data_IF_600554822226
#
_entry.id   IF_600554822226
#
_cell.length_a   1.000
_cell.length_b   1.000
_cell.length_c   1.000
_cell.angle_alpha   90.00
_cell.angle_beta   90.00
_cell.angle_gamma   90.00
#
_symmetry.space_group_name_H-M   'P 1'
#
loop_
_entity.id
_entity.type
_entity.pdbx_description
1 polymer ?
#
# COMPACT_ATOMS: atom_id res chain seq x y z
N UNK A 1 30.18 66.18 -25.09
CA UNK A 1 29.76 65.18 -24.06
C UNK A 1 30.11 63.75 -24.48
N UNK A 2 30.40 63.40 -23.36
CA UNK A 2 30.80 61.66 -23.75
C UNK A 2 30.05 60.66 -23.23
N UNK A 3 28.89 60.05 -23.62
CA UNK A 3 28.12 58.88 -22.92
C UNK A 3 28.71 57.91 -22.26
N UNK A 4 28.57 57.64 -21.30
CA UNK A 4 29.47 56.35 -20.77
C UNK A 4 28.28 55.36 -20.68
N UNK A 5 28.05 54.46 -21.48
CA UNK A 5 27.23 53.40 -21.80
C UNK A 5 27.86 52.30 -20.75
N UNK A 6 27.20 52.36 -19.47
CA UNK A 6 27.07 50.83 -18.67
C UNK A 6 26.33 49.65 -18.82
N UNK A 7 27.42 48.84 -18.94
CA UNK A 7 27.01 47.54 -19.54
C UNK A 7 26.63 46.62 -18.26
N UNK A 8 25.57 46.73 -17.70
CA UNK A 8 25.05 45.61 -16.39
C UNK A 8 25.34 43.97 -17.05
N UNK A 9 26.27 43.40 -16.35
CA UNK A 9 26.81 42.36 -16.51
C UNK A 9 25.74 41.65 -15.71
N UNK A 10 24.81 40.55 -16.28
CA UNK A 10 23.85 39.86 -15.00
C UNK A 10 24.76 39.02 -14.71
N UNK A 11 25.64 38.03 -13.82
CA UNK A 11 25.79 37.05 -13.51
C UNK A 11 24.44 35.96 -12.89
N UNK A 12 24.02 35.20 -14.23
CA UNK A 12 23.66 34.21 -14.34
C UNK A 12 24.16 33.41 -13.07
N UNK A 13 24.13 32.98 -12.13
CA UNK A 13 24.31 31.79 -11.23
C UNK A 13 23.77 30.85 -11.44
N UNK A 14 24.60 29.71 -11.85
CA UNK A 14 23.93 28.06 -12.17
C UNK A 14 23.25 28.14 -10.77
N UNK A 15 21.88 27.59 -11.41
CA UNK A 15 21.46 26.89 -9.81
C UNK A 15 21.73 25.29 -9.67
N UNK A 16 22.53 25.16 -8.97
CA UNK A 16 22.66 23.96 -8.72
C UNK A 16 21.32 22.69 -8.72
N UNK A 17 21.12 21.98 -9.60
CA UNK A 17 19.85 21.21 -9.44
C UNK A 17 20.30 20.29 -8.36
N UNK A 18 19.94 20.13 -6.92
CA UNK A 18 19.89 19.10 -6.00
C UNK A 18 19.37 18.16 -6.85
N UNK A 19 20.45 16.66 -6.42
CA UNK A 19 20.44 15.32 -6.99
C UNK A 19 18.93 14.87 -6.52
N UNK A 20 18.25 14.58 -7.50
CA UNK A 20 16.85 13.65 -6.75
C UNK A 20 17.52 12.80 -5.86
N UNK A 21 16.24 12.44 -4.70
CA UNK A 21 16.95 11.76 -3.76
C UNK A 21 16.65 10.21 -3.68
N UNK A 22 17.69 9.27 -3.63
CA UNK A 22 17.69 8.01 -3.79
C UNK A 22 16.08 7.21 -2.98
N UNK A 23 14.92 6.76 -3.26
CA UNK A 23 14.09 6.18 -2.46
C UNK A 23 13.75 4.99 -2.93
N UNK A 24 13.76 4.24 -1.94
CA UNK A 24 13.58 2.91 -2.08
C UNK A 24 12.23 2.23 -1.23
N UNK A 25 10.96 1.77 -2.08
CA UNK A 25 9.40 1.46 -1.61
C UNK A 25 9.58 -0.19 -1.67
N UNK A 26 9.11 -0.55 -0.05
CA UNK A 26 8.72 -2.01 -0.35
C UNK A 26 8.08 -2.56 -1.45
N UNK A 27 6.86 -1.91 -1.45
CA UNK A 27 5.90 -2.23 -2.35
C UNK A 27 5.66 -1.31 -3.71
N UNK A 28 4.52 -1.73 -4.26
CA UNK A 28 4.59 -1.14 -5.20
C UNK A 28 3.23 -0.10 -4.84
N UNK A 29 2.49 -0.25 -3.62
CA UNK A 29 1.64 1.06 -3.07
C UNK A 29 2.43 1.85 -2.57
N UNK A 30 3.65 1.74 -2.07
CA UNK A 30 4.65 2.55 -0.89
C UNK A 30 4.77 3.54 -2.06
N UNK A 31 5.26 2.53 -3.55
CA UNK A 31 6.06 3.40 -4.25
C UNK A 31 4.89 4.28 -5.19
N UNK A 32 3.83 4.02 -5.19
CA UNK A 32 2.62 5.20 -5.46
C UNK A 32 3.26 6.29 -4.60
N UNK A 33 2.70 6.09 -3.79
CA UNK A 33 3.04 7.50 -2.73
C UNK A 33 4.22 8.26 -2.71
N UNK A 34 5.27 7.20 -3.47
CA UNK A 34 6.84 8.46 -3.58
C UNK A 34 6.37 9.00 -4.75
N UNK A 35 6.11 8.62 -5.89
CA UNK A 35 6.08 8.99 -7.04
C UNK A 35 5.10 10.17 -7.10
N UNK A 36 3.65 9.84 -6.16
CA UNK A 36 2.93 10.52 -6.15
C UNK A 36 3.47 12.05 -5.76
N UNK A 37 4.10 12.35 -4.44
CA UNK A 37 4.58 13.44 -3.40
C UNK A 37 6.18 13.93 -3.88
N UNK A 38 6.73 12.70 -4.57
CA UNK A 38 8.34 13.45 -4.73
C UNK A 38 8.10 13.56 -5.88
N UNK A 39 7.39 13.20 -7.01
CA UNK A 39 7.68 13.42 -8.37
C UNK A 39 8.80 13.15 -8.88
N UNK A 40 9.50 14.33 -9.79
CA UNK A 40 10.96 14.24 -10.24
C UNK A 40 12.03 14.40 -9.26
N UNK A 41 11.17 14.35 -8.17
CA UNK A 41 12.73 14.55 -7.02
C UNK A 41 13.04 13.43 -6.22
N UNK A 42 12.56 12.69 -6.89
CA UNK A 42 13.05 11.40 -6.00
C UNK A 42 13.65 10.21 -7.30
N UNK A 43 14.35 9.73 -7.31
CA UNK A 43 14.70 8.16 -8.28
C UNK A 43 13.86 7.22 -6.58
N UNK A 44 13.04 6.54 -7.81
CA UNK A 44 12.35 5.67 -7.22
C UNK A 44 12.71 4.76 -7.61
N UNK A 45 13.12 3.31 -6.64
CA UNK A 45 13.57 2.03 -6.94
C UNK A 45 12.21 1.23 -6.03
N UNK A 46 11.33 -0.12 -6.73
CA UNK A 46 10.26 -0.51 -6.19
C UNK A 46 10.96 -1.91 -5.88
N UNK A 47 11.11 -2.58 -4.62
CA UNK A 47 11.81 -3.94 -3.82
C UNK A 47 10.73 -4.70 -4.31
N UNK A 48 9.42 -5.24 -4.30
CA UNK A 48 8.60 -6.22 -4.44
C UNK A 48 7.91 -6.29 -6.20
N UNK A 49 7.98 -7.20 -6.40
CA UNK A 49 6.76 -7.40 -7.91
C UNK A 49 5.65 -7.27 -7.48
N UNK A 50 4.29 -6.93 -7.91
CA UNK A 50 2.89 -6.63 -7.25
C UNK A 50 2.47 -7.85 -7.52
N UNK A 51 3.04 -8.90 -8.16
CA UNK A 51 2.13 -10.32 -8.06
C UNK A 51 2.65 -11.29 -6.91
N UNK A 52 3.15 -10.65 -6.03
CA UNK A 52 4.16 -11.77 -4.80
C UNK A 52 3.30 -11.35 -3.72
N UNK A 53 3.32 -12.05 -2.76
CA UNK A 53 3.08 -11.98 -1.64
C UNK A 53 3.86 -10.98 -0.77
N UNK A 54 3.90 -10.47 0.21
CA UNK A 54 4.85 -9.58 0.57
C UNK A 54 4.99 -10.10 2.24
N UNK A 55 4.36 -11.04 2.61
CA UNK A 55 4.79 -11.33 3.64
C UNK A 55 6.10 -12.52 3.61
N UNK A 56 6.28 -13.63 2.25
CA UNK A 56 6.77 -14.66 2.15
C UNK A 56 7.96 -14.06 1.21
N UNK A 57 8.49 -12.96 1.08
CA UNK A 57 9.32 -12.40 -0.28
C UNK A 57 10.82 -13.04 0.96
N UNK A 58 11.72 -13.12 0.46
CA UNK A 58 12.74 -13.12 0.64
C UNK A 58 14.30 -11.73 0.13
N UNK A 59 14.66 -11.83 1.00
CA UNK A 59 15.86 -10.48 0.46
C UNK A 59 16.89 -11.32 -0.15
N UNK A 60 16.92 -10.10 -1.46
CA UNK A 60 17.88 -10.42 -2.75
C UNK A 60 19.01 -9.64 -2.83
N UNK A 61 19.95 -10.16 -3.03
CA UNK A 61 21.18 -9.03 -3.36
C UNK A 61 20.88 -7.59 -4.40
N UNK A 62 20.00 -7.61 -5.28
CA UNK A 62 19.54 -6.70 -5.86
C UNK A 62 18.93 -5.65 -4.93
N UNK A 63 18.03 -6.15 -3.66
CA UNK A 63 17.02 -5.67 -3.20
C UNK A 63 18.25 -4.71 -2.02
N UNK A 64 19.30 -5.64 -1.73
CA UNK A 64 20.69 -5.30 -0.39
C UNK A 64 21.04 -3.82 -1.61
N UNK A 65 21.69 -3.82 -2.56
CA UNK A 65 22.01 -3.04 -3.41
C UNK A 65 21.47 -1.63 -3.48
N UNK A 66 20.50 -1.93 -4.03
CA UNK A 66 19.07 -0.91 -3.62
C UNK A 66 19.05 0.36 -2.35
N UNK A 67 19.06 -0.58 -1.46
CA UNK A 67 18.82 -0.09 0.26
C UNK A 67 20.68 0.51 0.47
N UNK A 68 21.42 0.03 -0.41
CA UNK A 68 22.78 0.74 0.22
C UNK A 68 22.77 2.27 0.01
N UNK A 69 22.79 2.66 -1.50
CA UNK A 69 22.69 4.16 -1.64
C UNK A 69 21.33 5.05 -0.98
N UNK A 70 20.69 4.07 -0.49
CA UNK A 70 19.12 4.67 -0.38
C UNK A 70 19.14 5.91 0.54
N UNK A 71 18.44 6.81 0.43
CA UNK A 71 18.35 8.32 1.44
C UNK A 71 17.10 7.66 2.17
N UNK A 72 15.96 7.04 1.72
CA UNK A 72 15.04 6.77 2.01
C UNK A 72 14.39 5.41 2.12
N UNK A 73 13.83 4.77 2.96
CA UNK A 73 13.06 3.63 2.61
C UNK A 73 11.65 4.22 2.90
N UNK A 74 10.67 3.61 2.14
CA UNK A 74 9.31 3.56 2.27
C UNK A 74 9.00 2.20 2.69
N UNK A 75 8.28 1.73 4.23
CA UNK A 75 7.87 0.74 4.08
C UNK A 75 5.92 0.50 4.43
N UNK A 76 5.75 -0.90 3.97
CA UNK A 76 4.20 -0.84 4.59
C UNK A 76 4.55 -0.35 6.39
N UNK A 77 5.13 -1.44 6.70
CA UNK A 77 5.15 -1.66 8.16
C UNK A 77 3.93 -2.60 8.80
N UNK A 78 3.93 -2.22 10.09
CA UNK A 78 3.10 -3.15 11.17
C UNK A 78 3.75 -4.76 11.22
N UNK A 79 4.93 -4.97 10.36
CA UNK A 79 5.67 -6.11 10.51
C UNK A 79 5.39 -7.18 9.12
N UNK A 80 4.39 -6.16 8.43
CA UNK A 80 4.40 -7.14 6.85
C UNK A 80 5.62 -7.36 6.36
N UNK A 81 6.72 -6.90 6.18
CA UNK A 81 7.60 -7.16 5.41
C UNK A 81 8.76 -7.98 6.35
N UNK A 82 8.48 -8.33 7.70
CA UNK A 82 9.14 -8.53 8.91
C UNK A 82 10.29 -9.88 7.96
N UNK A 83 9.51 -10.76 7.71
CA UNK A 83 10.27 -11.99 6.90
C UNK A 83 11.48 -11.65 5.83
N UNK A 84 11.79 -10.37 5.50
CA UNK A 84 12.69 -10.07 4.32
C UNK A 84 13.41 -8.67 4.68
N UNK A 85 12.66 -7.46 4.58
CA UNK A 85 13.24 -6.36 4.85
C UNK A 85 14.27 -5.87 5.51
N UNK A 86 14.00 -6.46 6.97
CA UNK A 86 14.88 -5.72 8.39
C UNK A 86 16.21 -6.74 7.91
N UNK A 87 16.43 -7.53 7.49
CA UNK A 87 17.50 -8.31 7.02
C UNK A 87 18.37 -8.03 6.12
N UNK A 88 17.61 -7.32 4.72
CA UNK A 88 18.14 -6.62 3.63
C UNK A 88 18.51 -5.43 3.74
N UNK A 89 17.62 -4.42 4.75
CA UNK A 89 18.62 -3.63 5.26
C UNK A 89 19.39 -3.39 6.03
N UNK A 90 19.84 -4.55 6.91
CA UNK A 90 20.97 -4.59 7.73
C UNK A 90 21.99 -4.88 6.88
N UNK A 91 21.56 -5.72 6.17
CA UNK A 91 23.00 -6.11 5.10
C UNK A 91 23.30 -5.29 4.54
N UNK A 92 22.23 -4.06 4.23
CA UNK A 92 22.97 -2.89 2.97
C UNK A 92 23.72 -2.17 3.51
N UNK A 93 23.70 -2.32 4.90
CA UNK A 93 24.74 -1.21 5.99
C UNK A 93 24.65 0.03 6.18
N UNK A 94 23.79 0.73 5.50
CA UNK A 94 23.30 1.80 5.33
C UNK A 94 22.88 2.07 6.46
N UNK A 95 23.11 3.48 7.91
CA UNK A 95 22.89 3.42 8.64
C UNK A 95 22.27 5.03 8.71
N UNK A 96 21.59 5.58 7.49
CA UNK A 96 20.66 6.18 7.33
C UNK A 96 19.11 5.98 7.12
N UNK A 97 19.00 4.54 6.84
CA UNK A 97 17.71 4.27 6.60
C UNK A 97 17.36 2.88 8.00
N UNK A 98 18.28 3.02 8.74
CA UNK A 98 18.24 1.98 10.01
C UNK A 98 16.18 2.03 10.78
N UNK A 99 15.77 1.50 11.21
CA UNK A 99 14.51 1.82 11.99
C UNK A 99 14.71 2.81 12.98
N UNK A 100 14.37 3.71 13.39
CA UNK A 100 14.01 4.70 13.68
C UNK A 100 14.74 6.17 13.44
N UNK A 101 15.33 6.15 12.24
CA UNK A 101 16.52 7.18 11.63
C UNK A 101 15.62 7.80 10.76
N UNK A 102 15.73 9.21 10.57
CA UNK A 102 15.22 9.80 9.18
C UNK A 102 14.97 9.41 7.75
N UNK A 103 15.73 8.21 6.90
CA UNK A 103 15.46 7.36 6.54
C UNK A 103 15.15 6.58 6.26
N UNK A 104 14.08 6.05 7.26
CA UNK A 104 13.21 5.02 7.42
C UNK A 104 11.86 5.28 7.74
N UNK A 105 11.13 4.92 6.39
CA UNK A 105 9.30 5.33 7.17
C UNK A 105 8.41 4.44 7.06
N UNK A 106 7.78 4.09 7.99
CA UNK A 106 6.43 2.92 8.45
C UNK A 106 5.51 4.20 7.96
N UNK A 107 4.48 3.42 6.72
CA UNK A 107 3.21 3.97 6.12
C UNK A 107 2.14 3.72 7.55
N UNK A 108 2.42 2.46 7.75
CA UNK A 108 1.59 1.96 8.68
C UNK A 108 1.41 2.63 10.34
N UNK A 109 2.78 2.94 10.68
CA UNK A 109 2.79 3.69 11.65
C UNK A 109 2.57 5.44 11.56
N UNK A 110 2.16 5.85 10.50
CA UNK A 110 1.59 7.09 10.43
C UNK A 110 0.01 6.97 10.43
N UNK A 111 -0.87 6.07 10.41
CA UNK A 111 -2.33 5.97 10.66
C UNK A 111 -2.58 4.62 11.46
N UNK A 112 -4.07 4.79 12.41
CA UNK A 112 -4.72 3.93 13.24
C UNK A 112 -4.64 2.89 11.93
N UNK A 113 -4.45 1.88 12.89
CA UNK A 113 -4.68 0.30 12.35
C UNK A 113 -5.53 -0.58 12.95
N UNK A 114 -6.52 -1.24 12.28
CA UNK A 114 -7.69 -2.21 12.09
C UNK A 114 -6.53 -3.29 12.84
N UNK A 115 -7.91 -4.24 13.46
CA UNK A 115 -6.92 -5.90 14.53
C UNK A 115 -5.58 -5.57 15.54
N UNK A 116 -5.66 -3.86 15.69
CA UNK A 116 -4.38 -4.06 17.02
C UNK A 116 -4.94 -5.06 18.22
N UNK A 117 -3.81 -5.46 19.08
CA UNK A 117 -3.88 -6.00 20.06
C UNK A 117 -3.99 -7.94 20.32
N UNK A 118 -3.61 -8.00 18.57
CA UNK A 118 -3.90 -9.54 18.39
C UNK A 118 -2.72 -10.27 19.16
N UNK A 119 -2.69 -11.75 19.08
CA UNK A 119 -1.44 -12.60 19.25
C UNK A 119 -0.24 -12.25 18.73
N UNK A 120 0.61 -12.11 19.30
CA UNK A 120 1.94 -11.78 19.09
C UNK A 120 2.74 -13.57 18.63
N UNK A 121 2.31 -14.31 18.50
CA UNK A 121 2.80 -15.46 18.43
C UNK A 121 3.05 -15.80 16.66
N UNK A 122 3.82 -15.79 16.16
CA UNK A 122 4.46 -15.97 14.56
C UNK A 122 3.65 -17.58 14.42
N UNK A 123 4.20 -18.42 14.95
CA UNK A 123 3.49 -20.14 15.17
C UNK A 123 2.37 -19.82 14.70
N UNK A 124 1.50 -19.14 15.10
CA UNK A 124 0.14 -18.95 15.06
C UNK A 124 -0.46 -18.71 13.17
N UNK A 125 1.02 -18.36 12.37
CA UNK A 125 0.49 -17.97 11.31
C UNK A 125 0.85 -16.38 11.16
N UNK A 126 0.19 -15.77 9.79
CA UNK A 126 0.85 -14.40 9.76
C UNK A 126 0.05 -13.49 10.83
N UNK A 127 0.38 -13.34 12.39
CA UNK A 127 -0.52 -12.21 12.89
C UNK A 127 0.81 -11.27 12.94
N UNK A 128 -0.11 -9.70 12.96
CA UNK A 128 0.11 -8.58 13.37
C UNK A 128 -0.53 -8.15 14.63
N UNK A 129 0.50 -8.30 15.49
CA UNK A 129 0.29 -8.07 17.17
C UNK A 129 -0.13 -6.32 17.10
N UNK A 130 1.01 -5.50 16.07
CA UNK A 130 0.64 -4.01 15.96
C UNK A 130 -0.84 -3.40 15.57
N UNK A 131 -1.26 -4.91 14.56
CA UNK A 131 -2.63 -4.28 13.99
C UNK A 131 -2.40 -4.97 12.64
N UNK A 132 -3.59 -4.24 11.73
CA UNK A 132 -3.13 -5.55 10.22
C UNK A 132 -2.48 -4.02 9.51
N UNK A 133 -1.70 -4.70 8.69
CA UNK A 133 -0.86 -3.38 7.89
C UNK A 133 -0.78 -3.77 6.41
N UNK A 134 -2.56 -4.22 5.76
CA UNK A 134 -2.60 -4.07 4.61
C UNK A 134 -3.69 -2.71 4.53
N UNK A 135 -2.82 -1.38 5.23
CA UNK A 135 -3.60 -0.22 4.97
C UNK A 135 -3.61 0.31 3.35
N UNK A 136 -2.95 0.04 2.45
CA UNK A 136 -2.79 0.01 1.40
C UNK A 136 -4.27 0.27 0.24
N UNK A 137 -5.59 -0.99 0.74
CA UNK A 137 -6.84 -0.78 0.68
C UNK A 137 -7.73 0.02 1.60
N UNK A 138 -7.32 1.05 2.22
CA UNK A 138 -7.83 2.11 2.22
C UNK A 138 -7.39 3.47 2.02
N UNK A 139 -8.28 3.53 0.54
CA UNK A 139 -7.31 4.90 0.37
C UNK A 139 -7.14 6.49 1.05
N UNK A 140 -8.06 6.33 2.17
CA UNK A 140 -8.27 7.97 2.72
C UNK A 140 -6.95 7.65 4.01
N UNK A 141 -6.70 6.32 4.64
CA UNK A 141 -5.13 6.59 4.90
C UNK A 141 -3.90 5.79 4.28
N UNK A 142 -4.14 6.05 2.96
CA UNK A 142 -2.94 6.74 2.08
C UNK A 142 -2.87 7.71 2.05
N UNK A 143 -4.00 8.90 1.57
CA UNK A 143 -4.06 10.27 1.75
C UNK A 143 -3.04 11.07 3.14
N UNK A 144 -3.35 10.41 4.63
CA UNK A 144 -3.04 10.05 5.23
C UNK A 144 -1.36 10.28 5.24
N UNK A 145 -1.12 8.98 5.16
CA UNK A 145 0.32 8.43 4.54
C UNK A 145 1.27 9.69 3.64
N UNK A 146 0.38 9.38 2.56
CA UNK A 146 0.77 10.90 1.38
C UNK A 146 1.44 12.35 2.30
N UNK A 147 0.53 12.73 3.15
CA UNK A 147 0.87 13.73 3.90
C UNK A 147 1.82 13.30 4.53
N UNK A 148 2.07 12.62 5.51
CA UNK A 148 3.21 12.39 6.65
C UNK A 148 4.53 11.99 5.72
N UNK A 149 4.25 11.24 4.85
CA UNK A 149 5.21 11.11 3.77
C UNK A 149 6.10 12.97 3.19
N UNK A 150 5.11 13.43 2.70
CA UNK A 150 5.48 14.80 2.32
C UNK A 150 6.28 15.60 3.51
N UNK A 151 6.16 15.68 4.88
CA UNK A 151 6.47 16.26 6.09
C UNK A 151 8.11 15.53 6.25
N UNK A 152 8.29 13.81 5.81
CA UNK A 152 9.22 13.38 6.28
C UNK A 152 10.27 13.87 4.42
N UNK A 153 9.59 13.99 3.59
CA UNK A 153 10.84 14.73 2.07
C UNK A 153 11.19 16.18 2.44
N UNK A 154 10.70 17.07 3.35
CA UNK A 154 10.61 18.37 3.82
C UNK A 154 11.98 18.33 4.42
N UNK A 155 11.96 16.97 5.72
CA UNK A 155 13.47 17.01 6.40
C UNK A 155 14.64 16.50 5.57
N UNK A 156 14.14 15.75 4.89
CA UNK A 156 15.75 14.80 3.61
C UNK A 156 16.08 16.41 2.89
N UNK A 157 15.01 17.09 2.13
CA UNK A 157 15.20 17.88 1.11
C UNK A 157 14.19 19.29 1.11
N UNK A 158 14.41 20.30 2.02
CA UNK A 158 13.95 21.03 2.56
C UNK A 158 13.47 22.07 1.38
N UNK A 159 14.42 22.45 0.83
CA UNK A 159 14.36 23.17 -0.56
C UNK A 159 13.28 22.90 -1.32
N UNK A 160 12.42 22.03 -1.23
CA UNK A 160 11.46 21.04 -2.17
C UNK A 160 10.20 21.09 -1.40
N UNK A 161 10.40 21.57 -0.28
CA UNK A 161 9.27 21.20 1.18
C UNK A 161 7.48 21.80 0.18
N UNK A 162 7.99 22.82 -0.28
CA UNK A 162 6.25 23.68 -0.64
C UNK A 162 5.90 22.48 -1.82
N UNK A 163 6.78 22.41 -2.75
CA UNK A 163 6.19 21.02 -3.67
C UNK A 163 5.86 19.83 -2.64
N UNK A 164 6.45 19.50 -2.26
CA UNK A 164 5.88 17.86 -1.52
C UNK A 164 4.50 18.42 -0.71
N UNK A 165 4.12 18.94 -0.01
CA UNK A 165 2.82 19.00 0.98
C UNK A 165 2.19 19.63 -0.29
N UNK A 166 2.00 20.29 -1.26
CA UNK A 166 1.03 20.78 -2.26
C UNK A 166 0.38 19.52 -3.34
N UNK A 167 1.82 18.66 -3.69
CA UNK A 167 1.32 17.18 -3.99
C UNK A 167 0.32 16.47 -3.31
N UNK A 168 0.97 16.25 -1.97
CA UNK A 168 0.05 15.09 -0.82
C UNK A 168 -1.40 16.09 -1.09
N UNK A 169 -1.89 17.41 -0.75
CA UNK A 169 -3.16 17.95 -0.62
C UNK A 169 -3.79 17.88 -1.61
N UNK A 170 -2.81 17.93 -3.47
CA UNK A 170 -3.72 17.08 -4.47
C UNK A 170 -3.98 15.72 -4.46
N UNK A 171 -3.63 15.02 -3.86
CA UNK A 171 -3.48 13.67 -3.87
C UNK A 171 -5.14 13.20 -2.77
N UNK A 172 -4.46 13.79 -1.60
CA UNK A 172 -5.85 13.84 -0.47
C UNK A 172 -6.95 14.40 -1.31
N UNK A 173 -7.13 15.42 -1.58
CA UNK A 173 -8.41 16.04 -2.22
C UNK A 173 -8.84 14.89 -3.84
N UNK A 174 -8.43 14.72 -4.39
CA UNK A 174 -8.60 13.73 -5.38
C UNK A 174 -9.21 12.39 -4.75
N UNK A 175 -8.58 12.15 -3.37
CA UNK A 175 -9.01 10.64 -2.96
C UNK A 175 -10.68 10.97 -2.06
N UNK A 176 -10.58 12.18 -1.52
CA UNK A 176 -11.89 12.78 -0.82
C UNK A 176 -12.99 12.41 -1.78
N UNK A 177 -12.82 13.54 -2.74
CA UNK A 177 -13.90 13.17 -3.99
C UNK A 177 -14.17 11.57 -4.43
N UNK A 178 -13.17 10.71 -4.80
CA UNK A 178 -13.16 9.65 -5.38
C UNK A 178 -13.82 8.53 -4.37
N UNK A 179 -13.49 8.64 -3.02
CA UNK A 179 -14.85 7.79 -1.87
C UNK A 179 -15.55 8.90 -1.96
N UNK A 180 -16.12 9.73 -2.21
CA UNK A 180 -17.62 10.27 -1.92
C UNK A 180 -18.24 9.65 -3.07
N UNK A 181 -17.68 9.21 -4.91
CA UNK A 181 -18.08 8.38 -5.78
C UNK A 181 -18.35 6.76 -4.73
N UNK A 182 -17.54 6.35 -4.65
CA UNK A 182 -17.45 5.24 -4.02
C UNK A 182 -18.38 4.88 -3.09
N UNK A 183 -18.87 5.67 -2.20
CA UNK A 183 -19.64 5.57 -1.31
C UNK A 183 -21.19 5.45 -1.86
N UNK A 184 -21.46 5.89 -2.83
CA UNK A 184 -22.92 6.02 -3.59
C UNK A 184 -22.30 4.80 -4.45
N UNK A 185 -21.52 4.48 -5.22
CA UNK A 185 -21.60 3.11 -5.66
C UNK A 185 -22.17 1.67 -4.58
N UNK A 186 -21.14 1.98 -3.04
CA UNK A 186 -21.49 1.21 -2.30
C UNK A 186 -22.87 1.40 -1.40
N UNK A 187 -23.38 1.71 -2.03
CA UNK A 187 -24.65 2.09 -1.20
C UNK A 187 -25.47 0.71 -0.73
N UNK A 188 -25.74 -0.16 -1.44
CA UNK A 188 -26.24 -1.21 -1.19
C UNK A 188 -25.14 -2.71 -1.53
N UNK A 189 -24.45 -2.55 -0.65
CA UNK A 189 -22.74 -3.47 -1.20
C UNK A 189 -23.58 -5.09 -0.96
N UNK A 190 -23.07 -6.37 -1.63
CA UNK A 190 -23.13 -7.72 -0.81
C UNK A 190 -22.09 -7.71 -0.07
N UNK A 191 -22.12 -9.02 0.67
CA UNK A 191 -21.12 -9.49 2.22
C UNK A 191 -19.93 -9.73 1.01
N UNK A 192 -18.64 -9.93 1.45
CA UNK A 192 -17.84 -10.43 0.80
C UNK A 192 -17.32 -11.26 2.32
N UNK A 193 -16.47 -12.63 1.69
CA UNK A 193 -15.82 -13.82 1.33
C UNK A 193 -14.31 -13.42 1.19
N UNK A 194 -13.13 -12.94 1.09
CA UNK A 194 -12.00 -13.29 1.39
C UNK A 194 -10.80 -14.31 1.96
N UNK A 195 -10.12 -14.17 1.07
CA UNK A 195 -8.90 -15.14 1.05
C UNK A 195 -8.17 -15.16 2.41
N UNK A 196 -7.79 -14.09 2.67
CA UNK A 196 -6.98 -13.57 3.94
C UNK A 196 -7.55 -11.81 4.02
N UNK A 197 -7.14 -11.77 5.49
CA UNK A 197 -7.51 -9.97 5.82
C UNK A 197 -7.14 -9.09 5.41
N UNK A 198 -6.37 -8.90 4.14
CA UNK A 198 -5.67 -8.14 2.88
C UNK A 198 -6.93 -6.90 2.66
N UNK A 199 -8.17 -7.38 2.19
CA UNK A 199 -9.35 -6.29 2.11
C UNK A 199 -10.27 -5.55 3.31
N UNK A 200 -9.68 -5.90 4.77
CA UNK A 200 -10.43 -5.50 5.65
C UNK A 200 -10.52 -4.12 5.45
N UNK A 201 -9.49 -3.48 5.52
CA UNK A 201 -9.65 -1.55 5.30
C UNK A 201 -10.53 -1.18 4.58
N UNK A 202 -10.61 -1.87 3.41
CA UNK A 202 -11.80 -1.40 2.18
C UNK A 202 -13.13 -1.69 2.69
N UNK A 203 -13.55 -2.88 3.31
CA UNK A 203 -14.81 -2.66 3.40
C UNK A 203 -15.25 -1.89 4.88
N UNK A 204 -14.63 -2.37 5.44
CA UNK A 204 -14.61 -1.19 6.99
C UNK A 204 -15.05 0.15 6.39
N UNK A 205 -13.88 0.74 5.48
CA UNK A 205 -14.14 2.28 4.77
C UNK A 205 -15.63 2.57 4.11
N UNK A 206 -16.09 1.55 3.48
CA UNK A 206 -17.32 1.47 3.56
C UNK A 206 -18.36 0.97 3.90
N UNK A 207 -18.32 0.12 4.92
CA UNK A 207 -19.24 -0.55 5.51
C UNK A 207 -19.87 -1.90 4.68
N UNK A 208 -18.98 -2.46 4.13
CA UNK A 208 -19.69 -3.17 3.24
C UNK A 208 -19.24 -4.68 4.70
N UNK A 209 -20.35 -5.70 4.10
CA UNK A 209 -20.54 -6.51 5.40
C UNK A 209 -19.51 -7.42 5.06
N UNK A 210 -18.51 -7.71 6.05
CA UNK A 210 -17.51 -8.72 6.12
C UNK A 210 -18.19 -10.14 6.97
N UNK A 211 -17.42 -11.41 6.02
CA UNK A 211 -18.77 -12.58 6.54
C UNK A 211 -17.27 -13.65 7.01
N UNK A 212 -16.09 -13.25 6.88
CA UNK A 212 -14.69 -13.89 7.23
C UNK A 212 -14.15 -14.02 6.32
N UNK A 213 -12.97 -14.96 6.50
CA UNK A 213 -12.01 -15.71 5.57
C UNK A 213 -11.98 -16.82 5.06
N UNK A 214 -11.36 -17.56 4.10
CA UNK A 214 -11.24 -18.80 3.49
C UNK A 214 -9.94 -19.61 4.80
N UNK A 215 -8.93 -18.37 5.49
CA UNK A 215 -8.24 -19.18 5.93
C UNK A 215 -8.64 -19.02 7.03
N UNK A 216 -8.43 -20.08 8.17
CA UNK A 216 -9.17 -19.87 9.33
C UNK A 216 -8.24 -19.50 10.41
N UNK A 217 -6.98 -18.88 9.93
CA UNK A 217 -5.99 -18.45 10.58
C UNK A 217 -5.13 -17.59 9.87
N UNK A 218 -4.58 -16.20 9.33
CA UNK A 218 -3.90 -15.53 8.65
C UNK A 218 -2.99 -16.33 8.45
N UNK A 219 -2.43 -16.59 6.87
CA UNK A 219 -1.30 -17.32 6.58
C UNK A 219 -1.43 -19.14 7.12
N UNK A 220 -2.80 -19.27 7.36
CA UNK A 220 -3.00 -20.72 7.91
C UNK A 220 -3.83 -21.51 6.82
N UNK A 221 -3.15 -22.44 5.57
CA UNK A 221 -4.08 -22.97 4.54
C UNK A 221 -5.72 -23.54 4.42
N UNK A 222 -7.09 -23.04 3.67
CA UNK A 222 -7.78 -23.19 3.90
C UNK A 222 -8.39 -24.59 4.46
N UNK A 223 -8.58 -25.34 5.67
CA UNK A 223 -9.21 -26.54 5.23
C UNK A 223 -10.25 -26.89 5.19
N UNK A 224 -10.73 -28.10 4.91
CA UNK A 224 -12.37 -28.56 4.04
C UNK A 224 -13.16 -28.28 4.75
N UNK A 225 -12.96 -28.62 6.73
CA UNK A 225 -14.03 -28.07 7.56
C UNK A 225 -14.33 -27.44 7.80
N UNK A 226 -13.26 -26.19 7.54
CA UNK A 226 -13.60 -24.85 7.68
C UNK A 226 -14.36 -24.28 6.44
N UNK A 227 -13.82 -24.42 5.21
CA UNK A 227 -14.91 -24.45 4.40
C UNK A 227 -16.30 -24.74 4.26
N UNK A 228 -16.57 -25.74 4.61
CA UNK A 228 -17.83 -26.40 4.83
C UNK A 228 -19.05 -25.59 6.22
N UNK A 229 -18.08 -24.86 6.76
CA UNK A 229 -18.52 -24.12 7.63
C UNK A 229 -19.12 -22.91 7.71
N UNK A 230 -17.85 -22.11 6.90
CA UNK A 230 -18.39 -21.40 6.13
C UNK A 230 -19.57 -21.26 5.15
N UNK A 231 -19.95 -22.37 4.54
CA UNK A 231 -20.96 -22.59 3.34
C UNK A 231 -21.97 -22.78 4.16
N UNK A 232 -21.99 -23.87 5.11
CA UNK A 232 -23.33 -23.50 5.90
C UNK A 232 -24.06 -22.62 6.53
N UNK A 233 -22.78 -21.20 7.04
CA UNK A 233 -22.92 -20.12 8.02
C UNK A 233 -23.74 -19.33 6.81
N UNK A 234 -23.27 -19.56 5.65
CA UNK A 234 -23.77 -18.36 4.83
C UNK A 234 -24.90 -18.54 3.86
N UNK A 235 -25.53 -20.03 3.59
CA UNK A 235 -26.25 -20.24 3.23
C UNK A 235 -27.65 -19.28 3.03
N UNK A 236 -28.36 -18.81 1.60
CA UNK A 236 -29.24 -17.77 1.53
C UNK A 236 -29.07 -16.36 1.63
N UNK A 237 -27.52 -16.35 1.85
CA UNK A 237 -27.01 -14.72 2.11
C UNK A 237 -26.11 -14.65 0.02
N UNK A 238 -26.33 -13.23 -0.04
CA UNK A 238 -25.92 -12.85 -1.03
C UNK A 238 -24.62 -12.19 -1.02
N UNK A 239 -23.51 -12.88 -1.49
CA UNK A 239 -21.96 -12.63 -1.63
C UNK A 239 -21.18 -12.77 -2.78
N UNK A 240 -19.99 -12.25 -2.43
CA UNK A 240 -18.76 -12.45 -3.93
C UNK A 240 -17.90 -13.04 -2.29
N UNK A 241 -16.86 -13.86 -3.36
CA UNK A 241 -15.34 -14.37 -2.91
C UNK A 241 -14.61 -13.69 -3.83
N UNK A 242 -13.49 -12.82 -2.77
CA UNK A 242 -12.70 -11.98 -3.28
C UNK A 242 -11.10 -12.64 -2.81
N UNK A 243 -10.07 -12.68 -3.79
CA UNK A 243 -8.88 -13.63 -3.64
C UNK A 243 -7.66 -12.55 -4.55
N UNK A 244 -6.17 -12.65 -4.06
CA UNK A 244 -5.26 -12.10 -4.67
C UNK A 244 -4.69 -12.84 -5.68
N UNK A 245 -3.89 -12.39 -6.55
CA UNK A 245 -3.27 -12.97 -7.72
C UNK A 245 -2.38 -14.29 -7.07
N UNK A 246 -1.84 -13.99 -6.46
CA UNK A 246 -0.85 -14.99 -6.10
C UNK A 246 -1.36 -16.12 -4.94
N UNK A 247 -2.99 -16.54 -4.46
CA UNK A 247 -3.72 -17.38 -3.82
C UNK A 247 -4.26 -18.22 -4.81
N UNK A 248 -4.32 -19.31 -4.28
CA UNK A 248 -5.11 -20.48 -4.92
C UNK A 248 -6.74 -20.19 -5.34
N UNK A 249 -6.98 -20.32 -6.63
CA UNK A 249 -8.44 -20.35 -6.62
C UNK A 249 -9.48 -21.60 -6.36
N UNK A 250 -8.87 -22.55 -5.74
CA UNK A 250 -9.49 -23.35 -5.61
C UNK A 250 -10.72 -23.84 -4.07
N UNK A 251 -10.16 -23.57 -3.36
CA UNK A 251 -11.20 -22.97 -2.45
C UNK A 251 -12.18 -21.90 -2.22
N UNK A 252 -12.01 -20.34 -3.16
CA UNK A 252 -12.65 -19.58 -3.64
C UNK A 252 -14.10 -19.86 -4.25
N UNK A 253 -13.52 -20.55 -5.14
CA UNK A 253 -14.40 -21.72 -5.94
C UNK A 253 -15.04 -22.27 -5.46
N UNK A 254 -15.18 -23.34 -4.73
CA UNK A 254 -15.97 -24.47 -3.82
C UNK A 254 -16.92 -22.98 -2.89
N UNK A 255 -16.59 -21.82 -2.71
CA UNK A 255 -17.56 -21.46 -1.61
C UNK A 255 -18.30 -21.12 -2.66
N UNK A 256 -18.05 -20.50 -3.94
CA UNK A 256 -18.64 -19.43 -5.15
C UNK A 256 -19.86 -20.86 -5.53
N UNK A 257 -19.52 -21.96 -5.51
CA UNK A 257 -20.28 -23.13 -6.64
C UNK A 257 -21.54 -23.24 -5.56
N UNK A 258 -20.87 -23.67 -4.43
CA UNK A 258 -21.79 -24.10 -3.27
C UNK A 258 -23.01 -23.13 -2.98
N UNK A 259 -22.61 -21.59 -3.13
CA UNK A 259 -23.49 -20.43 -2.93
C UNK A 259 -24.07 -20.23 -4.34
N UNK A 260 -23.66 -20.52 -5.05
CA UNK A 260 -24.21 -19.47 -6.38
C UNK A 260 -23.68 -18.14 -6.16
N UNK A 261 -22.26 -18.20 -5.66
CA UNK A 261 -21.86 -16.59 -6.02
C UNK A 261 -21.04 -16.59 -6.66
N UNK A 262 -20.04 -15.16 -7.10
CA UNK A 262 -19.06 -15.10 -8.21
C UNK A 262 -17.52 -14.84 -7.24
N UNK A 263 -16.61 -15.75 -7.89
CA UNK A 263 -15.36 -15.46 -7.16
C UNK A 263 -14.65 -14.49 -8.14
N UNK A 264 -13.29 -13.43 -7.56
CA UNK A 264 -13.09 -12.31 -7.97
C UNK A 264 -11.83 -12.85 -7.66
N UNK A 265 -10.91 -12.48 -8.40
CA UNK A 265 -9.31 -12.75 -8.61
C UNK A 265 -8.74 -11.03 -8.82
N UNK A 266 -8.14 -10.17 -8.17
CA UNK A 266 -7.63 -8.99 -8.18
C UNK A 266 -6.03 -9.16 -7.53
N UNK A 267 -4.64 -8.16 -8.28
CA UNK A 267 -4.27 -7.82 -7.79
C UNK A 267 -4.22 -7.24 -6.28
N UNK A 268 -3.22 -7.73 -5.40
CA UNK A 268 -3.38 -6.68 -4.02
C UNK A 268 -2.65 -5.28 -4.08
N UNK A 269 -1.61 -5.14 -5.10
CA UNK A 269 -0.75 -4.30 -5.28
C UNK A 269 -0.85 -3.61 -6.75
N UNK A 270 -1.12 -2.14 -6.71
CA UNK A 270 -1.26 -1.73 -8.08
C UNK A 270 0.14 -1.81 -8.99
N UNK A 271 -0.05 -1.59 -10.28
CA UNK A 271 1.29 -1.86 -11.29
C UNK A 271 2.23 -1.41 -10.97
N UNK A 272 3.56 -0.95 -11.29
CA UNK A 272 4.86 -0.77 -10.65
C UNK A 272 5.11 0.43 -11.03
N UNK A 273 4.52 0.75 -11.81
CA UNK A 273 4.54 2.32 -12.93
C UNK A 273 3.34 3.28 -12.43
N UNK A 274 2.38 2.80 -11.18
CA UNK A 274 1.27 3.55 -11.25
C UNK A 274 1.52 5.12 -10.24
N UNK A 275 0.82 6.17 -10.34
CA UNK A 275 0.55 7.18 -9.55
C UNK A 275 -0.37 6.90 -8.64
N UNK A 276 -0.96 8.40 -8.31
CA UNK A 276 -2.24 8.32 -7.62
C UNK A 276 -3.27 8.15 -8.17
N UNK A 277 -3.54 8.41 -9.90
CA UNK A 277 -4.46 7.92 -10.50
C UNK A 277 -4.67 6.24 -10.58
N UNK A 278 -3.37 6.11 -11.11
CA UNK A 278 -2.77 4.20 -11.55
C UNK A 278 -3.44 3.49 -10.16
N UNK A 279 -3.68 4.01 -8.77
CA UNK A 279 -3.56 3.48 -7.74
C UNK A 279 -5.32 3.98 -7.44
N UNK A 280 -5.74 4.89 -7.66
CA UNK A 280 -7.44 4.98 -7.67
C UNK A 280 -8.02 4.42 -8.41
N UNK A 281 -7.48 3.75 -9.78
CA UNK A 281 -8.09 3.09 -10.63
C UNK A 281 -7.75 1.71 -10.54
N UNK A 282 -6.83 1.02 -9.68
CA UNK A 282 -6.69 -0.18 -9.06
C UNK A 282 -7.68 -0.39 -8.07
N UNK A 283 -8.03 0.71 -7.23
CA UNK A 283 -8.87 0.65 -6.01
C UNK A 283 -10.30 0.47 -6.35
N UNK A 284 -10.65 1.27 -7.62
CA UNK A 284 -12.34 0.75 -8.24
C UNK A 284 -12.14 -0.18 -8.70
N UNK A 285 -11.27 -1.19 -9.37
CA UNK A 285 -11.36 -2.60 -9.50
C UNK A 285 -11.85 -3.04 -8.26
N UNK A 286 -11.49 -3.05 -7.42
CA UNK A 286 -11.80 -3.78 -5.90
C UNK A 286 -13.27 -3.21 -5.24
N UNK A 287 -13.70 -2.39 -5.76
CA UNK A 287 -14.85 -1.39 -5.88
C UNK A 287 -15.80 -2.25 -6.57
N UNK A 288 -15.52 -2.54 -7.93
CA UNK A 288 -16.74 -2.94 -8.94
C UNK A 288 -16.72 -4.38 -8.68
N UNK A 289 -15.64 -5.45 -8.38
CA UNK A 289 -16.00 -6.45 -7.40
C UNK A 289 -16.53 -6.55 -6.80
N UNK A 290 -17.04 -5.75 -5.80
CA UNK A 290 -17.68 -6.14 -4.25
C UNK A 290 -19.26 -5.40 -5.14
N UNK A 291 -19.55 -4.51 -5.95
CA UNK A 291 -20.50 -4.12 -6.68
C UNK A 291 -21.20 -4.62 -7.55
N UNK A 292 -20.41 -5.70 -8.21
CA UNK A 292 -20.60 -5.97 -9.66
C UNK A 292 -21.25 -7.75 -9.48
N UNK A 293 -22.32 -7.71 -9.11
CA UNK A 293 -22.75 -8.96 -9.29
C UNK A 293 -24.57 -8.45 -9.14
N UNK A 294 -25.55 -8.33 -10.00
CA UNK A 294 -27.03 -8.59 -10.15
C UNK A 294 -26.75 -10.45 -10.95
#
# INVERSE_FOLDING_TARGET
>A
MKALLAIALAIVLPSSALAALDVVASSSSTGVLVREIAGEHADLTILAPPDRDLHHLQARPSMIRALRGADLVVALGAELEIGWLPLAINQAANPHIQPGQTGYFEAAAQVSLLDAGGPADRALGDVHPTGNPHINMDPVRMAEVGTALAERLTVLDSEHAAYYRARAERFKQRVEEQVDVWQQQLANPRGVVSFHKDVTYLLDRFGVPYWGTLEPVPGVPPTASHIHKLIDDLQGKSGVVLYTVYQSGQAPKSIADALGWQQVQLPLEPPLDADGDGYLQHMQHWIDAVTAAK
#
